data_IF_916915744062
#
_entry.id   IF_916915744062
#
_cell.length_a   1.000
_cell.length_b   1.000
_cell.length_c   1.000
_cell.angle_alpha   90.00
_cell.angle_beta   90.00
_cell.angle_gamma   90.00
#
_symmetry.space_group_name_H-M   'P 1'
#
loop_
_entity.id
_entity.type
_entity.pdbx_description
1 polymer ?
#
# COMPACT_ATOMS: atom_id res chain seq x y z
N UNK A 1 4.15 -4.47 20.08
CA UNK A 1 5.54 -3.69 19.84
C UNK A 1 5.28 -2.93 18.23
N UNK A 2 5.37 -1.71 17.88
CA UNK A 2 5.98 -0.86 17.09
C UNK A 2 7.06 -1.34 17.02
N UNK A 3 7.75 -1.33 16.39
CA UNK A 3 9.11 -1.50 15.69
C UNK A 3 9.52 -0.23 14.83
N UNK A 4 10.16 0.81 15.42
CA UNK A 4 10.88 1.83 14.71
C UNK A 4 11.83 1.42 13.80
N UNK A 5 11.92 2.04 12.09
CA UNK A 5 12.89 1.20 11.50
C UNK A 5 13.01 2.73 10.88
N UNK A 6 14.64 2.92 10.60
CA UNK A 6 14.98 3.94 9.65
C UNK A 6 15.36 3.56 8.07
N UNK A 7 14.25 3.84 7.64
CA UNK A 7 14.95 3.54 6.26
C UNK A 7 15.70 4.93 5.70
N UNK A 8 17.20 4.74 5.43
CA UNK A 8 17.59 5.30 4.06
C UNK A 8 16.82 5.39 3.02
N UNK A 9 16.61 6.70 2.10
CA UNK A 9 16.34 6.67 0.71
C UNK A 9 16.98 5.81 -0.48
N UNK A 10 15.52 5.08 -0.87
CA UNK A 10 16.71 3.82 -1.51
C UNK A 10 17.37 4.03 -2.74
N UNK A 11 18.71 4.39 -2.43
CA UNK A 11 19.88 4.97 -3.30
C UNK A 11 20.16 4.06 -4.96
N UNK A 12 19.11 3.18 -5.01
CA UNK A 12 19.12 2.60 -6.25
C UNK A 12 17.93 3.35 -7.46
N UNK A 13 17.24 3.90 -6.77
CA UNK A 13 16.03 4.27 -7.56
C UNK A 13 15.84 6.11 -7.81
N UNK A 14 17.15 6.81 -7.18
CA UNK A 14 17.18 7.88 -7.58
C UNK A 14 18.43 8.80 -7.03
N UNK A 15 18.99 9.39 -8.14
CA UNK A 15 20.16 9.79 -8.27
C UNK A 15 20.57 11.14 -6.86
N UNK A 16 21.29 11.14 -5.82
CA UNK A 16 22.08 11.97 -5.62
C UNK A 16 21.22 13.24 -4.78
N UNK A 17 20.20 12.98 -3.89
CA UNK A 17 20.33 14.50 -2.63
C UNK A 17 20.32 13.92 -1.26
N UNK A 18 20.74 15.01 -0.46
CA UNK A 18 20.84 14.62 0.83
C UNK A 18 19.64 14.41 1.25
N UNK A 19 18.46 13.56 1.65
CA UNK A 19 17.54 13.85 1.98
C UNK A 19 17.74 13.76 3.56
N UNK A 20 16.68 13.94 4.52
CA UNK A 20 16.60 13.79 5.66
C UNK A 20 15.82 12.57 6.57
N UNK A 21 16.80 11.57 6.77
CA UNK A 21 16.17 10.19 7.08
C UNK A 21 14.86 10.67 8.12
N UNK A 22 13.57 9.86 7.57
CA UNK A 22 12.51 10.39 7.72
C UNK A 22 11.75 8.50 8.46
N UNK A 23 11.74 8.75 10.12
CA UNK A 23 10.79 7.39 10.40
C UNK A 23 9.53 7.06 10.51
N UNK A 24 9.61 6.26 9.59
CA UNK A 24 8.53 5.46 9.17
C UNK A 24 7.66 4.62 10.12
N UNK A 25 6.47 4.33 10.12
CA UNK A 25 5.64 3.01 10.83
C UNK A 25 5.71 2.50 10.30
N UNK A 26 5.80 1.24 10.82
CA UNK A 26 5.64 -0.17 9.83
C UNK A 26 5.24 -1.17 10.73
N UNK A 27 4.48 -2.02 9.81
CA UNK A 27 4.00 -3.05 10.68
C UNK A 27 4.73 -4.29 9.39
N UNK A 28 4.19 -6.13 10.33
CA UNK A 28 4.80 -6.90 9.45
C UNK A 28 3.31 -7.93 8.73
N UNK A 29 3.17 -7.61 7.94
CA UNK A 29 2.05 -8.84 7.49
C UNK A 29 2.22 -10.32 7.08
N UNK A 30 2.16 -11.27 7.99
CA UNK A 30 2.55 -12.46 7.77
C UNK A 30 1.42 -13.41 6.61
N UNK A 31 1.36 -13.86 5.56
CA UNK A 31 0.90 -14.87 4.86
C UNK A 31 1.30 -16.12 4.85
N UNK A 32 0.16 -17.07 4.25
CA UNK A 32 0.84 -18.84 4.40
C UNK A 32 1.80 -18.84 3.68
N UNK A 33 2.55 -17.75 3.08
CA UNK A 33 3.84 -17.97 1.79
C UNK A 33 5.16 -17.38 2.14
N UNK A 34 4.55 -15.92 2.62
CA UNK A 34 5.95 -14.79 2.40
C UNK A 34 6.06 -14.32 3.97
N UNK A 35 6.89 -13.35 4.96
CA UNK A 35 6.69 -12.10 5.40
C UNK A 35 6.81 -11.33 4.67
N UNK A 36 5.61 -10.03 4.44
CA UNK A 36 5.80 -8.52 4.19
C UNK A 36 6.15 -7.46 4.92
N UNK A 37 6.79 -6.53 4.70
CA UNK A 37 6.80 -5.59 6.17
C UNK A 37 6.22 -4.47 5.16
N UNK A 38 5.10 -4.16 5.73
CA UNK A 38 4.09 -2.90 5.45
C UNK A 38 4.57 -1.37 6.07
N UNK A 39 5.29 -0.69 5.43
CA UNK A 39 5.50 0.80 5.51
C UNK A 39 4.69 2.24 4.77
N UNK A 40 4.22 2.94 5.86
CA UNK A 40 3.95 4.17 5.89
C UNK A 40 4.73 5.17 5.07
N UNK A 41 4.42 5.27 4.04
CA UNK A 41 5.19 6.80 3.16
C UNK A 41 5.05 7.73 3.38
N UNK A 42 4.63 8.52 3.75
CA UNK A 42 4.04 9.84 3.32
C UNK A 42 3.68 10.70 1.84
N UNK A 43 4.03 11.60 1.12
CA UNK A 43 3.49 12.38 0.16
C UNK A 43 5.07 11.90 -0.28
N UNK A 44 6.10 12.50 -0.44
CA UNK A 44 7.22 12.53 -1.09
C UNK A 44 7.72 11.27 -1.43
N UNK A 45 7.89 10.05 -0.13
CA UNK A 45 8.12 9.06 -0.69
C UNK A 45 7.29 8.61 -1.57
N UNK A 46 5.79 8.53 -1.65
CA UNK A 46 5.05 7.76 -2.53
C UNK A 46 5.36 8.18 -3.65
N UNK A 47 5.37 9.53 -4.15
CA UNK A 47 5.31 10.59 -5.44
C UNK A 47 6.60 9.33 -5.96
N UNK A 48 7.68 9.72 -5.22
CA UNK A 48 9.05 9.37 -6.11
C UNK A 48 9.19 8.36 -6.20
N UNK A 49 8.31 6.88 -5.75
CA UNK A 49 8.15 5.43 -5.75
C UNK A 49 7.18 5.08 -6.89
N UNK A 50 6.01 6.08 -6.96
CA UNK A 50 5.26 6.15 -7.61
C UNK A 50 5.57 6.27 -9.60
N UNK A 51 6.27 6.95 -9.38
CA UNK A 51 6.89 7.51 -11.20
C UNK A 51 7.73 6.10 -11.51
N UNK A 52 8.27 5.17 -10.51
CA UNK A 52 9.12 3.70 -10.89
C UNK A 52 8.46 2.85 -10.21
N UNK A 53 6.71 2.53 -11.02
CA UNK A 53 5.99 1.48 -10.47
C UNK A 53 4.95 1.78 -11.61
N UNK A 54 4.11 0.60 -12.08
CA UNK A 54 3.00 -0.02 -12.78
C UNK A 54 2.08 -0.43 -12.13
N UNK A 55 0.93 -0.13 -12.74
CA UNK A 55 -0.53 -0.22 -11.90
C UNK A 55 -0.65 -2.03 -12.14
N UNK A 56 -1.30 -2.88 -11.11
CA UNK A 56 -2.07 -4.03 -10.62
C UNK A 56 -3.49 -3.98 -11.01
N UNK A 57 -4.25 -4.93 -11.54
CA UNK A 57 -5.68 -4.93 -11.71
C UNK A 57 -5.97 -5.17 -10.44
N UNK A 58 -7.19 -4.27 -9.70
CA UNK A 58 -7.60 -4.77 -8.87
C UNK A 58 -8.77 -5.97 -9.09
N UNK A 59 -8.86 -6.50 -7.89
CA UNK A 59 -9.90 -7.75 -7.51
C UNK A 59 -10.87 -7.23 -7.02
N UNK A 60 -11.86 -6.35 -8.11
CA UNK A 60 -13.61 -5.90 -8.05
C UNK A 60 -14.26 -6.62 -7.09
N UNK A 61 -13.91 -8.31 -7.50
CA UNK A 61 -15.10 -9.32 -6.75
C UNK A 61 -14.72 -9.18 -5.36
N UNK A 62 -13.29 -9.40 -5.27
CA UNK A 62 -13.01 -9.37 -3.50
C UNK A 62 -13.53 -7.68 -3.12
N UNK A 63 -13.05 -7.24 -3.48
CA UNK A 63 -13.79 -5.31 -2.91
C UNK A 63 -15.25 -5.27 -3.02
N UNK A 64 -16.12 -6.34 -4.00
CA UNK A 64 -17.34 -6.15 -3.05
C UNK A 64 -17.63 -7.03 -2.01
N UNK A 65 -16.89 -8.20 -2.45
CA UNK A 65 -17.18 -9.37 -0.91
C UNK A 65 -16.88 -8.09 0.65
N UNK A 66 -15.63 -7.68 0.72
CA UNK A 66 -15.79 -6.39 1.69
C UNK A 66 -16.42 -5.97 1.58
N UNK A 67 -17.09 -5.24 0.93
CA UNK A 67 -18.05 -3.89 0.88
C UNK A 67 -19.69 -4.88 1.59
N UNK A 68 -19.62 -5.97 0.83
CA UNK A 68 -20.99 -6.80 1.24
C UNK A 68 -20.79 -6.83 3.03
N UNK A 69 -19.75 -7.24 3.27
CA UNK A 69 -19.76 -7.76 4.94
C UNK A 69 -19.59 -6.68 6.14
N UNK A 70 -20.75 -6.69 6.09
CA UNK A 70 -21.19 -5.29 7.61
C UNK A 70 -20.09 -5.17 8.48
N UNK A 71 -19.87 -6.26 9.20
CA UNK A 71 -19.24 -6.77 10.12
C UNK A 71 -17.91 -6.36 10.55
N UNK A 72 -16.93 -6.44 8.98
CA UNK A 72 -15.98 -5.77 8.69
C UNK A 72 -16.01 -4.19 8.89
N UNK A 73 -14.53 -3.28 9.41
CA UNK A 73 -14.09 -2.22 9.04
C UNK A 73 -14.67 -1.59 7.61
N UNK A 74 -14.19 -2.09 6.76
CA UNK A 74 -14.31 -2.11 4.77
C UNK A 74 -15.83 -1.49 4.71
N UNK A 75 -16.73 -2.06 5.15
CA UNK A 75 -17.77 -1.52 4.95
C UNK A 75 -18.29 -0.15 5.77
N UNK A 76 -17.40 0.50 6.48
CA UNK A 76 -17.49 1.86 6.82
C UNK A 76 -16.43 2.64 6.94
N UNK A 77 -16.44 3.74 5.67
CA UNK A 77 -15.49 4.73 5.58
C UNK A 77 -14.49 5.41 6.84
N UNK A 78 -15.91 5.77 7.33
CA UNK A 78 -15.39 6.84 9.10
C UNK A 78 -14.47 6.14 9.90
N UNK A 79 -15.08 4.63 9.95
CA UNK A 79 -14.32 3.39 10.70
C UNK A 79 -12.89 3.36 10.14
N UNK A 80 -12.83 3.43 8.80
CA UNK A 80 -11.29 2.37 7.50
C UNK A 80 -10.29 4.21 8.41
N UNK A 81 -10.64 5.32 7.84
CA UNK A 81 -10.05 6.14 8.07
C UNK A 81 -9.89 6.59 9.45
N UNK A 82 -10.49 6.49 10.36
CA UNK A 82 -9.88 6.37 11.87
C UNK A 82 -9.17 5.45 12.05
N UNK A 83 -9.20 4.54 11.91
CA UNK A 83 -8.33 3.21 12.17
C UNK A 83 -6.91 3.52 11.50
N UNK A 84 -6.82 3.93 10.54
CA UNK A 84 -5.91 4.25 9.72
C UNK A 84 -5.18 5.13 10.30
N UNK A 85 -5.63 6.49 10.77
CA UNK A 85 -5.41 7.66 11.19
C UNK A 85 -4.58 7.24 12.74
N UNK A 86 -4.85 6.67 13.33
CA UNK A 86 -4.60 5.88 14.90
C UNK A 86 -3.17 5.30 14.48
N UNK A 87 -2.87 4.49 13.76
CA UNK A 87 -2.05 3.64 13.73
C UNK A 87 -1.14 4.62 12.80
N UNK A 88 -1.51 4.96 11.50
CA UNK A 88 -0.23 5.63 10.45
C UNK A 88 -0.32 7.02 10.54
N UNK A 89 -0.96 7.92 11.85
CA UNK A 89 -1.05 9.12 11.32
C UNK A 89 -1.43 9.88 10.60
N UNK A 90 -1.33 11.13 9.89
CA UNK A 90 -2.06 11.72 9.04
C UNK A 90 -2.45 11.06 7.66
N UNK A 91 -3.38 11.36 6.94
CA UNK A 91 -3.72 10.65 5.48
C UNK A 91 -2.42 11.82 4.52
N UNK A 92 -2.18 11.07 3.48
CA UNK A 92 -1.58 11.87 2.51
C UNK A 92 -2.18 13.14 1.82
N UNK A 93 -2.01 14.22 1.20
CA UNK A 93 -2.76 15.16 0.29
C UNK A 93 -2.54 14.95 -1.37
N UNK A 94 -1.35 14.28 -1.45
CA UNK A 94 -0.95 14.23 -3.42
C UNK A 94 -1.55 13.54 -4.07
N UNK A 95 -2.46 12.84 -4.08
CA UNK A 95 -3.72 12.27 -4.29
C UNK A 95 -4.71 12.13 -4.05
N UNK A 96 -5.18 13.61 -5.27
CA UNK A 96 -6.74 13.58 -5.91
C UNK A 96 -7.68 13.80 -4.16
N UNK A 97 -7.46 15.41 -4.12
CA UNK A 97 -8.45 15.84 -3.27
C UNK A 97 -9.38 16.36 -3.66
N UNK A 98 -9.92 16.00 -5.04
CA UNK A 98 -10.99 16.21 -5.79
C UNK A 98 -12.26 15.50 -5.97
N UNK A 99 -11.65 14.07 -5.72
CA UNK A 99 -12.59 13.11 -6.00
C UNK A 99 -12.63 12.14 -4.16
N UNK A 100 -11.36 11.90 -3.74
CA UNK A 100 -10.90 11.93 -2.50
C UNK A 100 -11.16 12.21 -1.45
N UNK A 101 -11.28 11.62 0.05
CA UNK A 101 -11.34 12.31 1.31
C UNK A 101 -10.15 12.20 2.28
N UNK A 102 -9.49 10.89 2.04
CA UNK A 102 -8.06 10.70 2.63
C UNK A 102 -7.67 9.57 1.27
N UNK A 103 -6.19 8.98 1.32
CA UNK A 103 -5.25 8.44 0.67
C UNK A 103 -4.19 8.35 2.09
N UNK A 104 -3.75 6.87 2.12
CA UNK A 104 -3.03 5.95 3.00
C UNK A 104 -1.94 5.24 2.10
N UNK A 105 -1.05 5.96 1.57
CA UNK A 105 0.46 5.16 0.85
C UNK A 105 0.98 4.65 1.70
N UNK A 106 1.61 3.42 1.10
CA UNK A 106 2.35 2.06 1.93
C UNK A 106 3.46 1.54 1.06
N UNK A 107 4.42 1.34 1.00
CA UNK A 107 5.29 0.10 1.06
C UNK A 107 5.36 -1.22 1.72
N UNK A 108 4.99 -1.84 0.13
CA UNK A 108 4.98 -3.07 0.98
C UNK A 108 5.97 -4.24 0.08
N UNK A 109 7.27 -4.30 1.23
CA UNK A 109 8.71 -5.25 0.69
C UNK A 109 8.35 -6.68 1.56
N UNK A 110 8.80 -7.47 0.32
CA UNK A 110 9.35 -8.93 1.26
C UNK A 110 10.15 -9.35 2.07
N UNK A 111 10.10 -9.26 2.86
CA UNK A 111 11.25 -9.74 3.35
C UNK A 111 12.38 -11.06 3.40
N UNK A 112 11.68 -11.86 2.63
CA UNK A 112 12.27 -12.72 1.69
C UNK A 112 13.36 -12.89 0.49
N UNK A 113 12.87 -11.49 -0.16
CA UNK A 113 13.08 -11.11 -1.60
C UNK A 113 12.88 -9.38 -1.52
N UNK A 114 14.32 -9.39 -0.83
CA UNK A 114 14.28 -7.47 -1.10
C UNK A 114 14.05 -6.81 -2.11
N UNK A 115 14.19 -7.30 -3.02
CA UNK A 115 14.60 -6.75 -4.30
C UNK A 115 13.33 -6.73 -4.87
N UNK A 116 11.98 -7.37 -4.45
CA UNK A 116 10.65 -7.04 -4.69
C UNK A 116 9.74 -6.37 -3.76
N UNK A 117 9.40 -5.25 -4.46
CA UNK A 117 8.62 -4.21 -4.05
C UNK A 117 6.89 -3.96 -4.84
N UNK A 118 6.46 -3.09 -3.50
CA UNK A 118 4.72 -3.11 -4.20
C UNK A 118 4.44 -1.57 -3.41
N UNK A 119 3.71 -1.12 -4.21
CA UNK A 119 2.89 0.09 -3.32
C UNK A 119 1.71 0.29 -3.59
N UNK A 120 1.20 -0.13 -1.97
CA UNK A 120 -0.65 -0.14 -1.88
C UNK A 120 -0.72 1.29 -1.26
N UNK A 121 -1.80 1.62 -2.46
CA UNK A 121 -2.78 3.14 -1.71
C UNK A 121 -3.88 3.06 -1.22
N UNK A 122 -3.98 2.95 -0.45
CA UNK A 122 -5.47 3.06 0.55
C UNK A 122 -6.23 4.35 0.72
N UNK A 123 -7.15 4.55 -0.21
CA UNK A 123 -7.93 5.99 -0.91
C UNK A 123 -9.12 5.99 -0.55
N UNK A 124 -10.03 6.38 -1.13
CA UNK A 124 -11.50 6.48 -1.35
C UNK A 124 -12.02 6.86 -2.70
N UNK A 125 -12.92 6.34 -3.55
CA UNK A 125 -13.35 7.48 -4.60
C UNK A 125 -14.47 7.54 -4.46
N UNK A 126 -15.49 8.62 -4.83
CA UNK A 126 -16.73 8.67 -5.30
C UNK A 126 -17.72 7.43 -3.74
N UNK A 127 -17.39 7.97 -2.71
CA UNK A 127 -17.79 6.47 -1.11
C UNK A 127 -17.43 5.69 -1.30
N UNK A 128 -16.68 4.62 -2.44
CA UNK A 128 -15.90 3.52 -2.33
C UNK A 128 -14.82 3.98 -1.51
N UNK A 129 -14.41 2.81 -0.83
CA UNK A 129 -12.49 2.42 -0.12
C UNK A 129 -11.83 2.18 -1.59
N UNK A 130 -10.72 1.77 -1.97
CA UNK A 130 -9.98 0.82 -3.54
C UNK A 130 -8.57 0.94 -2.48
N UNK A 131 -8.35 -0.38 -2.73
CA UNK A 131 -6.95 -0.88 -2.93
C UNK A 131 -5.58 -0.42 -3.44
N UNK A 132 -5.44 0.67 -4.15
CA UNK A 132 -4.67 0.63 -5.42
C UNK A 132 -3.04 0.02 -5.67
N UNK A 133 -2.70 -1.12 -6.20
CA UNK A 133 -1.86 -2.01 -5.88
C UNK A 133 -1.26 -1.27 -7.01
N UNK A 134 0.35 -1.39 -7.05
CA UNK A 134 1.31 -1.21 -8.21
C UNK A 134 2.79 -2.12 -7.36
N UNK A 135 3.43 -2.71 -9.14
CA UNK A 135 4.67 -2.85 -8.57
C UNK A 135 5.91 -2.30 -8.93
N UNK A 136 7.38 -1.77 -7.86
CA UNK A 136 8.34 -1.36 -8.31
C UNK A 136 8.93 -1.79 -9.53
N UNK A 137 9.49 -1.19 -10.11
CA UNK A 137 9.96 -1.22 -11.39
C UNK A 137 11.62 -1.01 -11.78
N UNK A 138 12.77 -1.63 -11.37
CA UNK A 138 14.37 -0.99 -10.95
C UNK A 138 14.83 -0.09 -12.28
N UNK A 139 14.14 -0.40 -13.47
CA UNK A 139 15.05 0.92 -14.51
C UNK A 139 13.98 1.16 -15.85
N UNK A 140 14.34 1.64 -16.24
CA UNK A 140 13.75 1.89 -17.64
C UNK A 140 13.75 0.65 -18.76
N UNK A 141 14.52 -0.70 -18.91
CA UNK A 141 14.45 -1.33 -19.66
C UNK A 141 13.54 -2.31 -19.53
N UNK A 142 12.52 -2.20 -18.80
CA UNK A 142 11.22 -3.15 -18.49
C UNK A 142 10.06 -2.84 -19.40
N UNK A 143 9.85 -4.13 -20.45
CA UNK A 143 9.34 -4.11 -21.84
C UNK A 143 7.69 -3.98 -21.28
N UNK A 144 7.35 -3.89 -20.10
CA UNK A 144 6.07 -3.33 -19.52
C UNK A 144 5.67 -1.97 -19.58
N UNK A 145 4.69 -2.19 -20.48
CA UNK A 145 4.00 -0.66 -21.09
C UNK A 145 3.26 -0.13 -19.67
N UNK A 146 3.90 1.22 -19.13
CA UNK A 146 3.22 1.72 -18.06
C UNK A 146 2.43 2.57 -17.66
N UNK A 147 1.36 2.33 -19.07
CA UNK A 147 0.40 3.11 -19.22
C UNK A 147 -0.68 2.25 -19.36
N UNK A 148 -0.67 0.92 -19.04
CA UNK A 148 -2.18 0.16 -19.25
C UNK A 148 -1.51 -0.69 -17.82
N UNK A 149 -2.75 -0.86 -17.42
CA UNK A 149 -3.05 -2.24 -16.22
C UNK A 149 -2.77 -3.52 -16.20
N UNK A 150 -2.01 -3.91 -15.40
CA UNK A 150 -1.34 -5.06 -15.65
C UNK A 150 -2.02 -6.11 -14.40
N UNK A 151 -1.48 -7.72 -15.05
CA UNK A 151 -1.97 -8.37 -14.31
C UNK A 151 -1.47 -8.67 -12.89
N UNK A 152 -1.78 -9.23 -11.74
CA UNK A 152 -0.74 -9.42 -10.71
C UNK A 152 0.04 -10.62 -11.12
N UNK A 153 1.33 -10.40 -10.30
CA UNK A 153 2.48 -10.94 -10.89
C UNK A 153 2.75 -12.40 -10.46
N UNK A 154 3.67 -13.35 -10.42
CA UNK A 154 3.88 -14.30 -10.41
C UNK A 154 4.43 -14.35 -8.75
N UNK A 155 5.37 -13.64 -8.41
CA UNK A 155 6.11 -12.77 -7.07
C UNK A 155 4.86 -12.32 -5.81
N UNK A 156 3.45 -11.99 -6.73
CA UNK A 156 2.24 -11.15 -5.62
C UNK A 156 1.12 -11.89 -6.57
N UNK A 157 1.09 -13.34 -6.07
CA UNK A 157 -0.30 -13.44 -7.36
C UNK A 157 -1.19 -13.08 -6.86
N UNK A 158 -2.41 -13.25 -7.60
CA UNK A 158 -4.15 -12.65 -6.98
C UNK A 158 -4.71 -12.91 -5.70
N UNK A 159 -4.65 -13.95 -5.38
CA UNK A 159 -4.72 -14.94 -3.88
C UNK A 159 -3.94 -14.54 -2.90
N UNK A 160 -2.53 -14.02 -3.14
CA UNK A 160 -1.56 -13.24 -2.12
C UNK A 160 -2.05 -11.88 -1.70
N UNK A 161 -2.23 -11.01 -2.77
CA UNK A 161 -2.99 -9.89 -2.65
C UNK A 161 -3.91 -10.10 -1.87
N UNK A 162 -5.04 -10.43 -2.08
CA UNK A 162 -6.31 -10.80 -1.50
C UNK A 162 -6.31 -11.12 0.12
N UNK A 163 -5.21 -12.35 -0.02
CA UNK A 163 -4.91 -12.73 1.38
C UNK A 163 -4.44 -11.62 2.47
N UNK A 164 -3.74 -10.89 1.62
CA UNK A 164 -2.69 -9.49 2.17
C UNK A 164 -4.18 -8.51 2.64
N UNK A 165 -5.00 -7.96 1.87
CA UNK A 165 -5.74 -7.29 2.10
C UNK A 165 -6.72 -8.04 3.63
N UNK A 166 -7.52 -8.58 3.01
CA UNK A 166 -8.17 -9.40 4.32
C UNK A 166 -7.29 -9.44 5.60
N UNK A 167 -5.78 -9.82 5.67
CA UNK A 167 -5.04 -9.60 6.50
C UNK A 167 -5.31 -8.53 7.39
N UNK A 168 -4.50 -7.21 6.11
CA UNK A 168 -4.63 -5.69 6.87
C UNK A 168 -6.08 -4.72 7.15
N UNK A 169 -7.03 -5.52 7.02
CA UNK A 169 -8.32 -4.86 7.37
C UNK A 169 -8.80 -5.82 8.83
N UNK A 170 -8.47 -7.34 8.84
CA UNK A 170 -8.99 -7.88 9.97
C UNK A 170 -7.93 -6.84 11.55
N UNK A 171 -6.44 -6.45 10.82
CA UNK A 171 -5.67 -5.74 11.63
C UNK A 171 -5.87 -4.88 12.03
N UNK A 172 -6.48 -3.84 11.21
CA UNK A 172 -7.81 -2.61 11.25
C UNK A 172 -8.18 -2.62 12.21
N UNK A 173 -9.41 -3.36 12.33
CA UNK A 173 -10.76 -3.89 12.89
C UNK A 173 -9.91 -4.07 14.46
N UNK A 174 -9.35 -5.22 14.76
CA UNK A 174 -9.08 -5.35 15.66
C UNK A 174 -7.63 -4.59 16.60
N UNK A 175 -7.60 -3.64 15.93
CA UNK A 175 -7.30 -2.22 17.08
C UNK A 175 -7.75 -1.28 17.68
N UNK A 176 -7.71 -1.35 18.61
CA UNK A 176 -8.89 -0.01 19.74
C UNK A 176 -8.75 1.12 19.35
N UNK A 177 -9.93 1.42 19.12
CA UNK A 177 -10.41 2.66 18.53
C UNK A 177 -10.81 3.46 19.32
#
# INVERSE_FOLDING_TARGET
MMNTIKYYSFSNYSENKEYKSIENISIDVKTKKNIYKLIRLNDQQYYQLHKSSIAIFEDYGHMMSLYADKDILYSSFSKMFTALKLLFGESGKYYDDWKGSFSFPFLILNKDKEEIAYLMNIYNIRSSIEFGMRKLIKSADDTLERDIIHKPFEDFPREEINYFINFFVGYLYSSPQ
#
